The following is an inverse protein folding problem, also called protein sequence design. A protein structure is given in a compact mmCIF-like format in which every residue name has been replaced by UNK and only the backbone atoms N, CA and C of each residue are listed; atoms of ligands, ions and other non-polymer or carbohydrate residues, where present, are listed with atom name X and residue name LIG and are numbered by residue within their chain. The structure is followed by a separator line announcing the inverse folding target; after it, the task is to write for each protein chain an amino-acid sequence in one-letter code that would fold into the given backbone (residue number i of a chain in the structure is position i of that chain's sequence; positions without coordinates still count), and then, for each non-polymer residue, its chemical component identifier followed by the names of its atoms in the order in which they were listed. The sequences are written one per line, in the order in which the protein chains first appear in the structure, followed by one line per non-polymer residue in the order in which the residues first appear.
data_IF_526897708862
#
_entry.id   IF_526897708862
#
_cell.length_a   1.000
_cell.length_b   1.000
_cell.length_c   1.000
_cell.angle_alpha   90.00
_cell.angle_beta   90.00
_cell.angle_gamma   90.00
#
_symmetry.space_group_name_H-M   'P 1'
#
loop_
_entity.id
_entity.type
_entity.pdbx_description
1 polymer ?
#
# COMPACT_ATOMS: atom_id res chain seq x y z
N UNK A 1 12.01 5.08 -17.94
CA UNK A 1 12.32 3.42 -18.18
C UNK A 1 11.41 2.84 -17.02
N UNK A 2 12.68 2.58 -16.20
CA UNK A 2 12.14 1.75 -15.13
C UNK A 2 10.61 2.46 -14.05
N UNK A 3 10.62 4.16 -14.04
CA UNK A 3 9.06 4.50 -13.98
C UNK A 3 7.85 4.33 -14.69
N UNK A 4 8.57 4.11 -15.47
CA UNK A 4 6.97 3.91 -16.84
C UNK A 4 6.78 2.67 -16.72
N UNK A 5 7.46 1.25 -16.41
CA UNK A 5 6.99 0.23 -15.86
C UNK A 5 6.80 -0.26 -14.68
N UNK A 6 6.72 1.29 -13.47
CA UNK A 6 6.27 1.23 -12.25
C UNK A 6 4.40 2.05 -12.33
N UNK A 7 4.65 2.88 -13.55
CA UNK A 7 3.30 3.12 -13.82
C UNK A 7 2.05 2.30 -14.32
N UNK A 8 2.87 1.60 -15.17
CA UNK A 8 2.40 0.35 -15.88
C UNK A 8 1.05 -0.74 -14.84
N UNK A 9 2.60 -1.36 -13.79
CA UNK A 9 2.28 -2.20 -12.70
C UNK A 9 1.34 -1.66 -12.05
N UNK A 10 1.28 -0.29 -11.61
CA UNK A 10 0.56 0.36 -10.62
C UNK A 10 -0.88 0.73 -11.26
N UNK A 11 -1.21 0.64 -12.64
CA UNK A 11 -2.31 0.65 -13.45
C UNK A 11 -2.87 -0.75 -13.37
N UNK A 12 -2.40 -1.65 -13.83
CA UNK A 12 -2.72 -2.87 -13.49
C UNK A 12 -3.16 -3.34 -12.12
N UNK A 13 -2.42 -3.27 -10.99
CA UNK A 13 -2.96 -3.14 -9.62
C UNK A 13 -4.38 -2.63 -9.11
N UNK A 14 -4.49 -1.55 -9.39
CA UNK A 14 -5.53 -0.36 -8.85
C UNK A 14 -6.59 -0.96 -10.13
N UNK A 15 -6.75 -1.74 -11.70
CA UNK A 15 -7.62 -1.78 -11.99
C UNK A 15 -8.01 -3.27 -11.50
N UNK A 16 -7.24 -4.29 -11.06
CA UNK A 16 -7.59 -5.69 -10.96
C UNK A 16 -8.36 -5.22 -9.22
N UNK A 17 -7.88 -4.64 -8.82
CA UNK A 17 -8.44 -4.53 -7.28
C UNK A 17 -10.12 -3.79 -7.44
N UNK A 18 -9.95 -2.99 -8.18
CA UNK A 18 -11.23 -2.71 -8.57
C UNK A 18 -12.53 -3.96 -8.96
N UNK A 19 -11.97 -4.52 -9.99
CA UNK A 19 -12.43 -5.33 -10.50
C UNK A 19 -12.55 -6.77 -9.69
N UNK A 20 -11.36 -6.95 -8.81
CA UNK A 20 -11.74 -7.95 -8.14
C UNK A 20 -12.84 -7.67 -7.18
N UNK A 21 -12.48 -6.48 -5.90
CA UNK A 21 -13.62 -6.18 -5.20
C UNK A 21 -15.22 -6.36 -5.88
N UNK A 22 -15.58 -5.86 -7.20
CA UNK A 22 -16.63 -6.20 -7.75
C UNK A 22 -17.47 -7.22 -7.57
N UNK A 23 -16.36 -8.07 -7.85
CA UNK A 23 -16.63 -9.92 -8.14
C UNK A 23 -16.80 -10.56 -6.61
N UNK A 24 -16.14 -10.07 -5.51
CA UNK A 24 -15.89 -10.54 -4.41
C UNK A 24 -17.32 -10.23 -3.40
N UNK A 25 -17.36 -8.81 -3.48
CA UNK A 25 -18.61 -8.39 -2.99
C UNK A 25 -19.99 -8.62 -3.64
N UNK A 26 -20.15 -8.98 -4.73
CA UNK A 26 -21.60 -9.19 -5.70
C UNK A 26 -22.51 -8.67 -5.04
N UNK A 27 -22.28 -7.61 -5.05
CA UNK A 27 -24.03 -6.72 -4.09
C UNK A 27 -23.68 -5.37 -5.41
N UNK A 28 -24.85 -5.35 -6.00
CA UNK A 28 -25.06 -4.02 -6.57
C UNK A 28 -25.19 -2.72 -6.17
N UNK A 29 -25.36 -3.15 -4.79
CA UNK A 29 -25.44 -1.43 -4.18
C UNK A 29 -23.75 -1.20 -3.90
N UNK A 30 -22.74 -1.65 -4.11
CA UNK A 30 -21.34 -1.53 -3.25
C UNK A 30 -20.46 -2.32 -4.91
N UNK A 31 -20.98 -0.92 -5.78
CA UNK A 31 -19.57 -1.16 -7.04
C UNK A 31 -18.55 -0.54 -6.70
N UNK A 32 -17.90 0.00 -5.89
CA UNK A 32 -16.86 0.77 -5.70
C UNK A 32 -16.72 0.87 -4.20
N UNK A 33 -14.89 1.27 -4.17
CA UNK A 33 -14.13 1.18 -2.91
C UNK A 33 -14.34 2.20 -2.47
N UNK A 34 -14.60 2.40 -1.02
CA UNK A 34 -14.06 3.95 -0.02
C UNK A 34 -12.86 4.40 -0.51
N UNK A 35 -12.37 5.18 -0.71
CA UNK A 35 -11.26 5.90 -0.40
C UNK A 35 -10.22 5.44 0.69
N UNK A 36 -10.99 5.81 1.73
CA UNK A 36 -10.15 5.24 3.16
C UNK A 36 -10.11 3.86 3.15
N UNK A 37 -10.48 2.69 2.66
CA UNK A 37 -10.24 1.40 2.59
C UNK A 37 -9.49 0.78 1.13
N UNK A 38 -9.26 1.60 0.19
CA UNK A 38 -8.30 1.36 -0.76
C UNK A 38 -7.10 0.61 -0.51
N UNK A 39 -6.48 1.47 0.35
CA UNK A 39 -5.03 0.66 0.77
C UNK A 39 -5.23 -0.50 1.81
N UNK A 40 -6.20 -0.60 2.74
CA UNK A 40 -7.00 -2.14 2.89
C UNK A 40 -7.32 -2.74 2.28
N UNK A 41 -7.72 -3.23 1.43
CA UNK A 41 -8.01 -4.09 0.10
C UNK A 41 -7.14 -4.22 -0.86
N UNK A 42 -6.10 -2.76 -1.12
CA UNK A 42 -4.88 -3.43 -1.70
C UNK A 42 -3.72 -4.57 -0.76
N UNK A 43 -3.85 -4.40 0.50
CA UNK A 43 -3.07 -5.37 1.13
C UNK A 43 -4.07 -6.44 1.31
N UNK A 44 -5.07 -6.26 1.49
CA UNK A 44 -6.35 -7.66 1.62
C UNK A 44 -5.08 -8.74 0.51
N UNK A 45 -5.92 -8.17 -0.55
CA UNK A 45 -5.77 -8.98 -2.11
C UNK A 45 -4.21 -9.45 -2.43
N UNK A 46 -3.25 -8.44 -2.88
CA UNK A 46 -2.33 -8.42 -3.49
C UNK A 46 -1.04 -8.81 -2.43
N UNK A 47 -1.10 -8.87 -0.66
CA UNK A 47 -0.69 -9.11 0.22
C UNK A 47 1.00 -8.09 -0.33
N UNK A 48 0.68 -7.22 -0.17
CA UNK A 48 1.15 -6.23 -0.60
C UNK A 48 1.27 -4.61 0.56
N UNK A 49 1.23 -3.78 1.11
CA UNK A 49 1.60 -2.46 1.30
C UNK A 49 1.65 -1.58 0.48
N UNK A 50 0.78 -0.66 0.33
CA UNK A 50 0.77 0.74 -0.76
C UNK A 50 1.86 1.31 -0.36
N UNK A 51 3.08 2.13 -0.79
CA UNK A 51 4.12 2.79 -0.62
C UNK A 51 3.93 3.96 -1.51
N UNK A 52 2.80 5.21 -0.88
CA UNK A 52 2.74 6.16 -1.59
C UNK A 52 4.39 7.33 -2.08
N UNK A 53 5.00 6.71 -0.84
CA UNK A 53 6.58 7.36 -1.26
C UNK A 53 7.23 7.35 -1.96
N UNK A 54 7.31 5.65 -2.26
CA UNK A 54 8.31 5.31 -3.39
C UNK A 54 7.71 5.48 -5.03
N UNK A 55 6.35 6.59 -4.74
CA UNK A 55 5.34 7.36 -6.39
C UNK A 55 5.80 8.59 -6.00
N UNK A 56 6.61 9.29 -5.03
CA UNK A 56 7.36 10.44 -4.91
C UNK A 56 5.80 11.39 -4.43
N UNK A 57 4.88 10.84 -3.40
CA UNK A 57 3.67 11.29 -3.22
C UNK A 57 3.12 11.36 -1.63
N UNK A 58 2.38 12.01 -1.11
CA UNK A 58 2.02 11.63 0.07
C UNK A 58 0.62 10.61 0.42
N UNK A 59 -0.60 10.85 -0.79
CA UNK A 59 -2.02 10.67 -0.26
C UNK A 59 -2.38 9.16 -1.32
N UNK A 60 -3.25 8.97 -0.57
CA UNK A 60 -3.70 7.24 -1.87
C UNK A 60 -4.10 8.15 -2.97
N UNK A 61 -5.25 9.78 -2.66
CA UNK A 61 -5.76 10.41 -4.37
C UNK A 61 -4.37 11.03 -4.76
N UNK A 62 -3.61 11.31 -4.38
CA UNK A 62 -2.11 11.51 -5.59
C UNK A 62 -1.84 10.24 -6.48
N UNK A 63 -1.41 8.99 -5.50
CA UNK A 63 -1.29 7.92 -5.97
C UNK A 63 -2.00 7.94 -7.40
N UNK A 64 -3.58 8.05 -7.83
CA UNK A 64 -5.00 7.48 -8.22
C UNK A 64 -4.45 8.68 -9.43
N UNK A 65 -4.49 9.86 -9.07
CA UNK A 65 -3.89 11.08 -9.68
C UNK A 65 -2.35 10.31 -11.17
N UNK A 66 -1.89 9.78 -10.90
CA UNK A 66 -0.46 9.02 -11.57
C UNK A 66 -1.36 8.25 -12.91
N UNK A 67 -1.95 7.67 -12.22
CA UNK A 67 -2.85 6.66 -13.31
C UNK A 67 -4.16 7.17 -13.71
N UNK A 68 -4.93 8.61 -13.69
CA UNK A 68 -6.02 9.01 -13.83
C UNK A 68 -6.58 8.38 -15.15
N UNK A 69 -6.07 7.75 -16.36
CA UNK A 69 -6.68 7.31 -17.41
C UNK A 69 -7.24 5.98 -17.21
N UNK A 70 -7.12 4.99 -16.20
CA UNK A 70 -7.09 4.03 -15.45
C UNK A 70 -8.48 3.37 -14.72
N UNK A 71 -7.80 4.67 -13.34
CA UNK A 71 -8.50 4.50 -12.15
C UNK A 71 -9.25 5.89 -11.85
N UNK A 72 -10.35 6.16 -10.87
CA UNK A 72 -10.62 7.72 -10.51
C UNK A 72 -11.10 7.68 -8.76
N UNK A 73 -11.28 8.54 -7.99
CA UNK A 73 -11.96 8.80 -6.97
C UNK A 73 -12.72 10.27 -7.14
N UNK A 74 -13.63 9.30 -7.37
CA UNK A 74 -15.46 10.60 -7.03
C UNK A 74 -14.85 12.00 -6.26
N UNK A 75 -14.99 12.65 -6.63
CA UNK A 75 -14.40 14.16 -5.29
C UNK A 75 -15.73 13.95 -4.79
N UNK A 76 -17.19 13.89 -5.15
CA UNK A 76 -18.58 13.64 -4.33
C UNK A 76 -18.53 12.59 -3.29
N UNK A 77 -18.64 11.50 -3.87
CA UNK A 77 -18.04 10.46 -3.11
C UNK A 77 -17.49 10.03 -2.15
N UNK A 78 -16.22 10.06 -2.28
CA UNK A 78 -15.21 9.86 -2.27
C UNK A 78 -15.06 8.00 -2.39
N UNK A 79 -15.35 7.73 -3.83
CA UNK A 79 -15.49 5.97 -3.70
C UNK A 79 -14.40 5.79 -5.23
N UNK A 80 -13.67 4.69 -5.04
CA UNK A 80 -12.39 4.63 -5.98
C UNK A 80 -13.41 3.27 -7.17
N UNK A 81 -13.21 3.58 -8.07
CA UNK A 81 -13.41 2.77 -9.51
C UNK A 81 -12.73 3.00 -10.46
N UNK A 82 -12.81 2.06 -11.33
CA UNK A 82 -12.09 1.65 -12.74
C UNK A 82 -13.24 2.61 -13.57
N UNK A 83 -12.42 3.44 -14.41
CA UNK A 83 -13.18 3.88 -15.92
C UNK A 83 -13.40 3.36 -17.10
N UNK A 84 -12.48 1.91 -17.03
CA UNK A 84 -12.00 0.87 -17.98
C UNK A 84 -13.52 0.01 -17.34
N UNK A 85 -13.61 -0.60 -18.98
CA UNK A 85 -14.89 -0.99 -18.91
C UNK A 85 -14.61 -2.76 -18.18
N UNK A 86 -15.57 -3.29 -17.50
CA UNK A 86 -15.10 -4.51 -16.41
C UNK A 86 -15.25 -5.67 -17.66
N UNK A 87 -13.96 -6.13 -17.00
CA UNK A 87 -13.27 -7.17 -17.79
C UNK A 87 -12.35 -6.47 -18.99
N UNK A 88 -11.30 -6.02 -18.51
CA UNK A 88 -9.96 -6.36 -19.35
C UNK A 88 -9.78 -7.91 -20.12
N UNK A 89 -9.96 -7.81 -21.22
CA UNK A 89 -9.83 -8.87 -22.13
C UNK A 89 -8.39 -8.88 -22.31
N UNK A 90 -7.53 -8.36 -22.45
CA UNK A 90 -5.96 -7.68 -23.02
C UNK A 90 -5.51 -6.87 -22.30
N UNK A 91 -3.93 -6.74 -21.59
CA UNK A 91 -3.20 -6.17 -21.13
C UNK A 91 -2.61 -4.90 -22.35
N UNK A 92 -2.68 -4.83 -23.59
CA UNK A 92 -2.52 -4.06 -24.43
C UNK A 92 -3.03 -2.65 -24.27
N UNK A 93 -4.45 -2.82 -23.72
CA UNK A 93 -4.99 -1.34 -23.34
C UNK A 93 -3.92 -0.35 -22.58
N UNK A 94 -3.48 -1.02 -21.15
CA UNK A 94 -2.79 -0.98 -20.15
C UNK A 94 -1.36 -0.21 -20.51
N UNK A 95 -0.58 -1.20 -21.56
CA UNK A 95 0.63 -1.30 -22.49
C UNK A 95 0.21 0.32 -22.91
N UNK A 96 -0.61 0.76 -23.95
CA UNK A 96 -1.26 1.74 -25.14
C UNK A 96 -1.16 3.18 -24.05
N UNK A 97 -2.03 3.16 -22.94
CA UNK A 97 -2.00 4.11 -21.50
C UNK A 97 -0.96 4.63 -20.95
N UNK A 98 -0.08 3.74 -21.04
CA UNK A 98 1.30 3.42 -20.58
C UNK A 98 2.41 4.48 -21.40
N UNK A 99 2.27 4.05 -22.38
CA UNK A 99 3.09 4.55 -23.43
C UNK A 99 2.41 6.08 -24.36
N UNK A 100 1.02 6.44 -24.13
CA UNK A 100 0.59 7.64 -24.35
C UNK A 100 0.34 8.70 -22.84
N UNK A 101 0.52 8.16 -22.17
CA UNK A 101 1.27 9.10 -20.44
C UNK A 101 2.53 9.46 -20.59
N UNK A 102 3.13 8.36 -21.16
CA UNK A 102 4.96 8.55 -21.29
C UNK A 102 5.40 9.45 -22.13
N UNK A 103 5.10 9.67 -23.86
CA UNK A 103 4.96 10.54 -24.39
C UNK A 103 4.32 11.99 -24.00
N UNK A 104 3.33 11.92 -23.45
CA UNK A 104 2.91 13.25 -22.77
C UNK A 104 3.79 13.61 -21.90
N UNK A 105 4.23 13.33 -20.66
CA UNK A 105 4.86 13.94 -20.28
C UNK A 105 6.59 14.44 -20.54
N UNK A 106 7.51 13.46 -21.76
CA UNK A 106 8.01 13.32 -22.39
C UNK A 106 8.08 15.30 -23.14
N UNK A 107 6.63 14.63 -23.70
CA UNK A 107 6.30 16.65 -24.95
C UNK A 107 6.59 17.38 -23.65
N UNK A 108 5.89 17.53 -22.61
CA UNK A 108 6.00 18.19 -21.67
C UNK A 108 7.65 19.18 -20.96
N UNK A 109 8.24 17.94 -20.28
CA UNK A 109 9.24 18.20 -20.16
C UNK A 109 10.32 19.01 -21.35
N UNK A 110 10.08 18.76 -22.82
CA UNK A 110 10.96 19.41 -24.08
C UNK A 110 10.40 20.48 -24.20
N UNK A 111 9.43 20.91 -23.77
CA UNK A 111 8.35 22.09 -23.88
C UNK A 111 8.82 23.06 -22.30
N UNK A 112 9.68 22.23 -21.74
CA UNK A 112 10.16 23.36 -20.48
C UNK A 112 8.88 23.25 -19.05
N UNK A 113 8.39 22.40 -19.06
CA UNK A 113 7.38 21.74 -17.97
C UNK A 113 7.62 21.08 -16.88
N UNK A 114 9.09 21.37 -16.36
CA UNK A 114 9.83 20.78 -14.97
C UNK A 114 9.12 20.09 -14.32
N UNK A 115 7.81 20.42 -14.06
CA UNK A 115 6.64 19.99 -12.68
C UNK A 115 6.04 18.33 -13.55
N UNK A 116 6.56 17.78 -14.97
CA UNK A 116 6.09 16.46 -15.32
C UNK A 116 6.83 15.89 -15.23
N UNK A 117 7.99 15.99 -14.30
CA UNK A 117 9.53 15.33 -14.04
C UNK A 117 8.71 14.05 -12.69
N UNK A 118 8.49 12.87 -13.61
CA UNK A 118 8.40 11.64 -12.30
C UNK A 118 9.16 11.95 -10.77
N UNK A 119 9.34 11.72 -9.74
CA UNK A 119 10.07 12.15 -8.82
C UNK A 119 10.15 10.36 -7.88
N UNK A 120 10.08 9.16 -8.38
CA UNK A 120 9.61 8.21 -7.93
C UNK A 120 11.03 7.84 -7.01
N UNK A 121 11.09 6.83 -5.96
CA UNK A 121 11.83 6.48 -4.99
C UNK A 121 11.89 5.33 -4.88
N UNK A 122 12.16 4.36 -6.07
CA UNK A 122 12.06 3.38 -6.54
C UNK A 122 12.92 2.41 -5.93
N UNK A 123 13.64 2.69 -4.73
CA UNK A 123 14.60 1.39 -4.08
C UNK A 123 14.27 -0.09 -3.90
N UNK A 124 14.91 -0.91 -4.73
CA UNK A 124 14.92 -2.43 -4.30
C UNK A 124 15.01 -2.67 -2.69
N UNK A 125 13.99 -2.93 -2.31
CA UNK A 125 13.98 -3.15 -1.12
C UNK A 125 14.96 -3.98 -0.71
N UNK A 126 15.84 -4.25 -0.15
CA UNK A 126 16.74 -5.05 0.55
C UNK A 126 15.65 -5.77 1.97
N UNK A 127 16.07 -7.26 1.34
CA UNK A 127 14.70 -7.54 2.65
C UNK A 127 14.89 -7.01 4.06
N UNK A 128 13.64 -7.09 4.51
CA UNK A 128 13.83 -6.13 6.06
C UNK A 128 14.20 -7.02 7.04
N UNK A 129 14.99 -6.68 7.78
CA UNK A 129 15.48 -7.70 8.77
C UNK A 129 14.41 -8.18 9.51
N UNK A 130 13.86 -9.23 9.56
CA UNK A 130 13.33 -9.88 10.53
C UNK A 130 13.15 -9.98 11.96
N UNK A 131 12.65 -9.02 12.38
CA UNK A 131 13.61 -8.70 13.82
C UNK A 131 13.03 -9.98 14.55
N UNK A 132 14.20 -10.63 15.32
CA UNK A 132 13.81 -11.72 15.72
C UNK A 132 12.71 -12.05 17.07
N UNK A 133 11.85 -12.54 16.80
CA UNK A 133 10.68 -13.36 17.62
C UNK A 133 11.18 -13.16 19.24
N UNK A 134 10.34 -12.47 20.05
CA UNK A 134 11.01 -12.08 21.42
C UNK A 134 10.91 -13.54 22.41
N UNK A 135 12.20 -13.35 22.97
CA UNK A 135 12.86 -14.62 23.84
C UNK A 135 11.57 -15.11 24.66
N UNK A 136 10.93 -16.16 25.17
CA UNK A 136 10.22 -16.26 25.94
C UNK A 136 11.00 -15.78 27.48
N UNK A 137 9.72 -15.29 28.58
CA UNK A 137 10.01 -14.75 29.45
C UNK A 137 10.23 -16.20 30.37
N UNK A 138 11.34 -15.29 31.19
CA UNK A 138 11.76 -15.98 32.37
C UNK A 138 10.99 -16.42 33.38
N UNK A 139 10.41 -18.05 33.34
CA UNK A 139 9.74 -18.48 34.30
C UNK A 139 10.20 -17.95 35.77
N UNK A 140 9.08 -17.25 36.62
CA UNK A 140 9.53 -16.79 37.74
C UNK A 140 9.84 -18.06 38.50
N UNK A 141 11.09 -18.31 39.48
CA UNK A 141 11.33 -19.46 40.65
C UNK A 141 10.27 -18.95 41.82
N UNK A 142 9.85 -19.97 42.40
CA UNK A 142 9.33 -19.61 43.51
C UNK A 142 10.11 -19.33 44.81
N UNK A 143 9.85 -18.48 45.46
CA UNK A 143 10.69 -17.83 46.47
C UNK A 143 11.01 -19.20 47.80
N UNK A 144 11.65 -19.04 48.27
CA UNK A 144 11.89 -20.11 49.31
C UNK A 144 12.27 -19.05 50.21
N UNK A 145 11.33 -18.81 51.92
CA UNK A 145 11.29 -18.07 52.99
C UNK A 145 12.29 -18.40 53.65
N UNK A 146 12.93 -16.84 54.33
CA UNK A 146 14.27 -17.12 55.04
C UNK A 146 13.95 -16.85 56.75
N UNK A 147 15.01 -17.06 57.18
CA UNK A 147 14.65 -18.33 58.81
C UNK A 147 14.31 -16.89 59.70
N UNK A 148 13.62 -16.89 60.79
CA UNK A 148 13.04 -16.24 61.42
C UNK A 148 13.86 -16.38 63.11
N UNK A 149 14.86 -15.04 63.17
CA UNK A 149 15.32 -14.92 64.32
C UNK A 149 15.02 -13.94 65.14
N UNK A 150 14.75 -14.39 66.20
CA UNK A 150 14.80 -13.40 67.77
C UNK A 150 14.49 -14.04 68.22
N UNK A 151 15.17 -14.20 69.63
CA UNK A 151 15.12 -14.58 70.99
C UNK A 151 15.99 -14.38 72.00
N UNK A 152 16.83 -13.08 72.46
CA UNK A 152 17.16 -12.05 73.38
C UNK A 152 17.17 -12.62 74.70
N UNK A 153 18.78 -13.17 74.94
CA UNK A 153 18.70 -13.80 76.96
C UNK A 153 18.03 -12.74 77.69
N UNK A 154 17.88 -13.41 78.80
CA UNK A 154 17.64 -12.54 80.31
C UNK A 154 18.31 -13.13 81.58
N UNK A 155 18.54 -12.19 82.28
CA UNK A 155 18.97 -12.62 83.40
C UNK A 155 19.44 -13.48 84.47
N UNK A 156 19.81 -13.89 84.90
CA UNK A 156 20.40 -14.61 86.43
C UNK A 156 21.40 -14.68 86.82
#
# INVERSE_FOLDING_TARGET
MKEDWALLQLRYELFLLQDSFKKDVNDPDRVAIPEAHVAFYYSKYFKKQMNTKQFGVSEMSDIVKLVKDTVAISEDTKMFSTILEDELESMDMLVKLTEESRKERQRRIDAGDETARLKFVLHNPAPAPVAPAPAPAPAALPAIPGPKGKGKGKKG
#
